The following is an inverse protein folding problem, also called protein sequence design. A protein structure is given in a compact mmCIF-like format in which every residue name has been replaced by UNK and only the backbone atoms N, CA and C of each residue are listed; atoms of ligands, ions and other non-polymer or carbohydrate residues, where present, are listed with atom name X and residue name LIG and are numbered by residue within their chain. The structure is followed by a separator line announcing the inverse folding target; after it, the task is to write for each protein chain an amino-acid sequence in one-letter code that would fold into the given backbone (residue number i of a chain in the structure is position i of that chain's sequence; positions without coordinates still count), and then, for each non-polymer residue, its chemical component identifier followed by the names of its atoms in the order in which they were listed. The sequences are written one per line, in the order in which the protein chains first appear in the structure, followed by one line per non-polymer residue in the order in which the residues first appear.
data_IF_902514360316
#
_entry.id   IF_902514360316
#
_cell.length_a   1.000
_cell.length_b   1.000
_cell.length_c   1.000
_cell.angle_alpha   90.00
_cell.angle_beta   90.00
_cell.angle_gamma   90.00
#
_symmetry.space_group_name_H-M   'P 1'
#
loop_
_entity.id
_entity.type
_entity.pdbx_description
1 polymer ?
#
# COMPACT_ATOMS: atom_id res chain seq x y z
N UNK A 1 -8.86 -7.57 -8.29
CA UNK A 1 -8.34 -6.78 -6.80
C UNK A 1 -8.16 -5.08 -7.55
N UNK A 2 -7.73 -4.74 -8.58
CA UNK A 2 -7.51 -3.54 -8.98
C UNK A 2 -9.13 -2.94 -9.67
N UNK A 3 -9.69 -4.18 -10.72
CA UNK A 3 -11.33 -3.58 -10.58
C UNK A 3 -12.18 -3.43 -9.63
N UNK A 4 -12.40 -4.16 -8.68
CA UNK A 4 -13.27 -4.76 -7.66
C UNK A 4 -12.81 -3.17 -6.66
N UNK A 5 -11.57 -2.78 -6.27
CA UNK A 5 -11.57 -1.83 -5.55
C UNK A 5 -10.95 -0.32 -6.43
N UNK A 6 -11.34 -0.34 -7.34
CA UNK A 6 -11.27 0.71 -8.46
C UNK A 6 -9.86 1.16 -7.51
N UNK A 7 -8.57 0.54 -7.48
CA UNK A 7 -7.37 0.79 -7.41
C UNK A 7 -6.77 1.92 -8.38
N UNK A 8 -6.41 3.09 -7.90
CA UNK A 8 -6.06 4.39 -8.43
C UNK A 8 -4.58 4.37 -8.50
N UNK A 9 -4.04 3.98 -7.56
CA UNK A 9 -2.29 4.31 -7.31
C UNK A 9 -1.97 2.60 -6.48
N UNK A 10 -0.93 2.18 -6.86
CA UNK A 10 -0.12 1.21 -6.03
C UNK A 10 1.61 1.66 -6.05
N UNK A 11 1.85 1.50 -4.75
CA UNK A 11 3.13 2.04 -4.48
C UNK A 11 3.88 0.72 -3.73
N UNK A 12 5.02 -0.22 -4.21
CA UNK A 12 5.53 -1.29 -4.00
C UNK A 12 6.85 -0.43 -2.84
N UNK A 13 6.74 -0.37 -1.58
CA UNK A 13 7.77 0.40 -0.73
C UNK A 13 8.54 -0.62 0.40
N UNK A 14 9.19 0.23 1.43
CA UNK A 14 10.02 -1.00 2.25
C UNK A 14 11.23 -1.65 2.00
N UNK A 15 11.53 -2.58 2.71
CA UNK A 15 12.77 -3.62 2.67
C UNK A 15 12.89 -3.77 1.42
N UNK A 16 12.26 -4.51 1.09
CA UNK A 16 11.64 -5.94 -0.67
C UNK A 16 11.94 -4.52 -1.49
N UNK A 17 11.77 -3.29 -1.73
CA UNK A 17 12.06 -1.86 -2.62
C UNK A 17 13.26 -1.55 -2.39
N UNK A 18 13.82 -1.56 -1.78
CA UNK A 18 14.99 -1.07 -1.89
C UNK A 18 16.10 -1.80 -1.15
N UNK A 19 15.97 -3.21 -1.25
CA UNK A 19 17.13 -4.28 -1.69
C UNK A 19 17.59 -5.07 -0.13
N UNK A 20 17.40 -4.02 0.94
CA UNK A 20 17.83 -4.13 2.18
C UNK A 20 16.52 -5.36 2.99
N UNK A 21 16.27 -6.24 2.60
CA UNK A 21 15.22 -7.44 3.22
C UNK A 21 16.04 -8.46 3.49
N UNK A 22 15.51 -9.03 4.32
CA UNK A 22 15.92 -10.19 5.36
C UNK A 22 15.37 -11.68 4.03
N UNK A 23 15.11 -12.85 4.51
CA UNK A 23 14.47 -14.10 3.76
C UNK A 23 13.01 -14.19 4.57
N UNK A 24 12.71 -13.40 5.78
CA UNK A 24 11.56 -13.20 6.19
C UNK A 24 10.25 -11.81 5.99
N UNK A 25 11.29 -10.78 5.44
CA UNK A 25 10.27 -9.80 5.16
C UNK A 25 9.15 -9.86 4.34
N UNK A 26 8.18 -8.94 4.74
CA UNK A 26 6.69 -8.87 3.97
C UNK A 26 6.79 -7.97 2.37
N UNK A 27 5.98 -8.28 1.74
CA UNK A 27 5.89 -7.34 0.77
C UNK A 27 4.59 -6.08 1.20
N UNK A 28 5.61 -4.97 1.49
CA UNK A 28 5.03 -3.28 1.42
C UNK A 28 3.99 -3.00 0.40
N UNK A 29 2.70 -2.57 0.71
CA UNK A 29 2.22 -2.00 -0.38
C UNK A 29 1.43 -0.89 0.15
N UNK A 30 1.26 0.19 -0.92
CA UNK A 30 -0.10 1.50 -0.55
C UNK A 30 -0.75 1.42 -1.71
N UNK A 31 -1.90 0.66 -1.25
CA UNK A 31 -3.11 1.04 -2.15
C UNK A 31 -4.22 2.36 -1.97
N UNK A 32 -4.24 3.13 -3.08
CA UNK A 32 -5.05 4.37 -3.36
C UNK A 32 -6.14 4.29 -3.88
N UNK A 33 -7.29 4.23 -3.72
CA UNK A 33 -8.75 3.91 -3.90
C UNK A 33 -9.55 4.98 -3.51
N UNK A 34 -10.82 5.41 -3.63
CA UNK A 34 -12.32 6.16 -3.41
C UNK A 34 -12.81 5.20 -2.77
N UNK A 35 -12.33 3.66 -2.73
CA UNK A 35 -13.69 3.35 -1.81
C UNK A 35 -13.01 2.28 -0.64
N UNK A 36 -12.01 3.23 -0.15
CA UNK A 36 -11.62 3.02 1.25
C UNK A 36 -12.28 4.43 1.98
N UNK A 37 -12.87 4.99 1.37
CA UNK A 37 -13.72 6.19 2.01
C UNK A 37 -14.71 5.84 3.04
N UNK A 38 -14.72 6.47 4.13
CA UNK A 38 -15.68 5.94 5.20
C UNK A 38 -15.46 4.40 5.76
N UNK A 39 -14.58 3.72 5.41
CA UNK A 39 -13.81 2.69 6.10
C UNK A 39 -12.52 2.93 7.28
N UNK A 40 -12.68 2.39 8.13
CA UNK A 40 -11.81 2.12 9.50
C UNK A 40 -10.99 1.96 8.90
N UNK A 41 -9.71 2.15 9.06
CA UNK A 41 -7.87 1.61 8.59
C UNK A 41 -7.86 0.09 8.49
N UNK A 42 -8.22 -0.04 10.09
CA UNK A 42 -7.98 -1.59 9.85
C UNK A 42 -9.24 -3.14 8.75
N UNK A 43 -10.30 -2.16 8.45
CA UNK A 43 -11.12 -3.10 7.58
C UNK A 43 -10.41 -2.87 6.32
N UNK A 44 -9.86 -1.93 5.70
CA UNK A 44 -9.93 -1.48 4.28
C UNK A 44 -8.93 -2.66 3.68
N UNK A 45 -7.86 -3.46 4.85
CA UNK A 45 -6.81 -4.35 3.85
C UNK A 45 -8.05 -5.95 4.06
N UNK A 46 -9.05 -6.24 4.99
CA UNK A 46 -9.25 -7.46 5.26
C UNK A 46 -10.30 -7.86 4.11
N UNK A 47 -10.09 -7.70 2.63
CA UNK A 47 -10.93 -8.43 1.45
C UNK A 47 -9.35 -8.29 -0.03
N UNK A 48 -8.34 -7.88 0.92
CA UNK A 48 -7.26 -7.95 -0.36
C UNK A 48 -6.36 -9.00 -0.44
N UNK A 49 -6.34 -9.60 0.68
CA UNK A 49 -5.26 -10.75 1.04
C UNK A 49 -5.90 -12.02 0.41
N UNK A 50 -7.29 -11.97 -0.56
CA UNK A 50 -7.82 -13.04 -1.33
C UNK A 50 -7.01 -12.81 -2.55
N UNK A 51 -6.68 -11.98 -2.96
CA UNK A 51 -6.07 -11.32 -4.21
C UNK A 51 -4.27 -11.61 -4.05
N UNK A 52 -3.92 -11.86 -3.19
CA UNK A 52 -2.92 -11.98 -2.79
C UNK A 52 -2.07 -13.53 -2.98
N UNK A 53 -1.51 -13.72 -4.00
CA UNK A 53 -0.89 -15.12 -4.62
C UNK A 53 0.07 -15.38 -4.18
N UNK A 54 1.38 -14.81 -3.95
CA UNK A 54 2.53 -14.51 -3.57
C UNK A 54 3.02 -16.06 -2.34
N UNK A 55 3.73 -16.69 -2.08
CA UNK A 55 4.17 -16.67 -0.28
C UNK A 55 4.59 -15.81 -0.09
N UNK A 56 4.99 -14.74 -0.41
CA UNK A 56 5.27 -13.60 0.66
C UNK A 56 4.46 -12.92 2.14
N UNK A 57 5.09 -12.61 2.81
CA UNK A 57 3.75 -12.36 3.72
C UNK A 57 3.62 -10.96 3.33
N UNK A 58 2.20 -9.97 3.06
CA UNK A 58 2.08 -8.49 2.70
C UNK A 58 1.39 -7.62 3.28
N UNK A 59 1.91 -6.67 3.68
CA UNK A 59 1.18 -5.51 4.38
C UNK A 59 0.62 -4.68 3.71
N UNK A 60 -0.58 -4.30 3.47
CA UNK A 60 -1.66 -3.74 2.89
C UNK A 60 -1.84 -2.28 3.42
N UNK A 61 -1.19 -1.26 3.00
CA UNK A 61 -1.59 0.40 3.60
C UNK A 61 -2.59 1.16 2.55
N UNK A 62 -3.79 1.31 3.06
CA UNK A 62 -5.01 1.65 2.30
C UNK A 62 -5.40 3.08 2.56
N UNK A 63 -5.08 3.76 1.76
CA UNK A 63 -5.69 5.19 1.09
C UNK A 63 -6.70 5.99 0.79
N UNK A 64 -7.33 6.96 1.05
CA UNK A 64 -7.98 7.12 -0.05
C UNK A 64 -7.21 8.39 -0.61
N UNK A 65 -7.90 8.81 -2.13
CA UNK A 65 -6.86 9.89 -2.30
C UNK A 65 -6.78 10.89 -1.58
N UNK A 66 -7.38 11.48 -0.92
CA UNK A 66 -7.24 12.77 -0.35
C UNK A 66 -6.33 12.50 0.81
N UNK A 67 -6.47 11.52 1.61
CA UNK A 67 -5.52 10.82 2.27
C UNK A 67 -4.06 10.90 2.07
N UNK A 68 -3.66 10.11 0.53
CA UNK A 68 -2.44 10.27 0.30
C UNK A 68 -1.98 10.84 0.07
N UNK A 69 -2.49 12.10 -0.58
CA UNK A 69 -2.17 13.74 -0.88
C UNK A 69 -1.92 14.64 0.41
N UNK A 70 -2.40 14.02 1.06
CA UNK A 70 -1.99 15.37 2.62
C UNK A 70 -1.14 14.21 3.00
N UNK A 71 -0.58 13.52 3.01
CA UNK A 71 0.49 12.29 4.00
C UNK A 71 1.64 12.70 3.09
N UNK A 72 1.46 12.67 1.34
CA UNK A 72 2.89 13.09 0.43
C UNK A 72 3.35 13.92 1.20
N UNK A 73 3.09 14.68 1.54
CA UNK A 73 3.93 16.62 2.03
C UNK A 73 4.11 16.44 3.25
N UNK A 74 3.85 15.48 4.01
CA UNK A 74 4.43 15.56 5.23
C UNK A 74 5.63 14.73 5.54
N UNK A 75 5.94 14.17 6.81
CA UNK A 75 7.20 13.36 7.30
C UNK A 75 6.46 12.26 7.38
N UNK A 76 6.04 11.11 6.74
CA UNK A 76 5.03 10.07 6.68
C UNK A 76 5.59 9.22 5.61
N UNK A 77 4.91 7.81 6.24
CA UNK A 77 5.57 6.35 4.97
C UNK A 77 4.98 6.83 3.56
N UNK A 78 3.78 7.33 3.38
CA UNK A 78 3.50 7.23 2.00
C UNK A 78 4.80 8.50 1.26
N UNK A 79 5.18 9.53 2.23
CA UNK A 79 6.49 10.50 1.68
C UNK A 79 7.66 9.76 1.56
N UNK A 80 8.05 8.87 2.40
CA UNK A 80 9.04 7.87 2.32
C UNK A 80 9.13 6.48 0.95
N UNK A 81 7.59 6.09 0.64
CA UNK A 81 7.27 5.37 -0.46
C UNK A 81 7.19 6.11 -1.80
N UNK A 82 6.78 7.15 -1.26
CA UNK A 82 7.21 8.16 -2.78
C UNK A 82 8.47 8.65 -2.69
N UNK A 83 9.62 8.31 -2.69
CA UNK A 83 10.96 8.94 -2.43
C UNK A 83 12.10 7.44 -2.92
N UNK A 84 11.51 6.49 -2.55
CA UNK A 84 12.08 5.09 -2.09
C UNK A 84 11.61 3.99 -2.98
N UNK A 85 10.30 4.01 -3.42
CA UNK A 85 9.36 3.19 -3.26
C UNK A 85 9.33 3.10 -4.98
N UNK A 86 8.64 2.23 -5.45
CA UNK A 86 8.36 1.78 -7.02
C UNK A 86 6.50 2.23 -7.41
N UNK A 87 6.51 2.96 -7.98
CA UNK A 87 5.17 3.14 -8.19
C UNK A 87 4.48 1.93 -9.52
N UNK A 88 3.53 1.35 -9.43
CA UNK A 88 3.21 0.04 -10.36
C UNK A 88 1.97 -0.03 -10.78
#
# INVERSE_FOLDING_TARGET
MAKDYEIERIVFFGSRATGDYGKHSDVDLILVSKKFRGKSFLKRPLGLHRYWKMKYPVDFICYTPEEFEKLSKGVTIVQQALKKGIEI
#
